data_IF_999206634912
#
_entry.id   IF_999206634912
#
_cell.length_a   1.000
_cell.length_b   1.000
_cell.length_c   1.000
_cell.angle_alpha   90.00
_cell.angle_beta   90.00
_cell.angle_gamma   90.00
#
_symmetry.space_group_name_H-M   'P 1'
#
loop_
_entity.id
_entity.type
_entity.pdbx_description
1 polymer ?
#
# COMPACT_ATOMS: atom_id res chain seq x y z
N UNK A 1 30.25 39.19 -9.52
CA UNK A 1 31.11 38.02 -9.26
C UNK A 1 30.03 37.26 -9.46
N UNK A 2 29.95 36.23 -10.55
CA UNK A 2 29.43 34.64 -10.66
C UNK A 2 30.44 33.83 -10.15
N UNK A 3 29.83 32.58 -9.41
CA UNK A 3 30.84 31.70 -8.75
C UNK A 3 31.54 30.92 -9.62
N UNK A 4 33.05 30.69 -9.85
CA UNK A 4 33.99 30.10 -10.56
C UNK A 4 34.21 28.40 -10.62
N UNK A 5 32.77 27.54 -10.57
CA UNK A 5 33.34 26.42 -9.96
C UNK A 5 31.73 25.58 -11.29
N UNK A 6 32.50 24.71 -11.74
CA UNK A 6 31.54 23.74 -12.37
C UNK A 6 31.27 22.60 -11.57
N UNK A 7 30.13 22.03 -10.88
CA UNK A 7 29.35 20.86 -10.64
C UNK A 7 30.24 19.85 -11.24
N UNK A 8 31.26 19.25 -10.78
CA UNK A 8 31.88 17.98 -11.47
C UNK A 8 31.46 16.63 -11.83
N UNK A 9 30.21 16.83 -11.04
CA UNK A 9 29.04 15.35 -11.03
C UNK A 9 27.99 15.39 -12.15
N UNK A 10 27.84 15.54 -12.99
CA UNK A 10 26.52 15.26 -13.93
C UNK A 10 25.62 13.97 -13.63
N UNK A 11 24.70 13.95 -12.51
CA UNK A 11 24.10 13.11 -12.16
C UNK A 11 22.80 12.61 -12.86
N UNK A 12 22.47 12.00 -13.66
CA UNK A 12 21.76 11.61 -14.95
C UNK A 12 20.53 11.17 -14.54
N UNK A 13 20.44 10.66 -12.95
CA UNK A 13 19.32 9.85 -12.34
C UNK A 13 18.43 11.04 -12.01
N UNK A 14 17.00 11.15 -12.25
CA UNK A 14 15.92 11.61 -11.78
C UNK A 14 15.42 10.94 -10.64
N UNK A 15 15.41 12.01 -9.49
CA UNK A 15 14.72 11.32 -7.96
C UNK A 15 13.33 11.10 -8.16
N UNK A 16 13.13 11.91 -8.76
CA UNK A 16 11.68 11.85 -9.35
C UNK A 16 11.17 10.19 -10.25
N UNK A 17 12.07 9.93 -11.36
CA UNK A 17 11.95 9.18 -12.21
C UNK A 17 11.88 7.52 -11.32
N UNK A 18 13.30 7.64 -10.51
CA UNK A 18 12.97 6.76 -10.09
C UNK A 18 12.37 6.02 -8.81
N UNK A 19 11.34 7.14 -8.33
CA UNK A 19 10.73 7.14 -7.44
C UNK A 19 9.29 6.42 -8.14
N UNK A 20 8.86 7.04 -9.36
CA UNK A 20 7.94 6.86 -9.93
C UNK A 20 7.93 4.75 -10.65
N UNK A 21 8.91 4.73 -11.06
CA UNK A 21 9.67 2.84 -11.05
C UNK A 21 9.42 2.72 -9.99
N UNK A 22 9.76 2.72 -9.02
CA UNK A 22 10.03 2.36 -8.01
C UNK A 22 8.41 1.55 -7.76
N UNK A 23 7.32 3.09 -7.56
CA UNK A 23 5.97 2.61 -6.97
C UNK A 23 5.44 1.67 -8.53
N UNK A 24 5.51 1.50 -9.66
CA UNK A 24 5.09 1.11 -10.58
C UNK A 24 5.51 -0.30 -10.26
N UNK A 25 7.11 -0.84 -10.24
CA UNK A 25 7.10 -1.82 -9.85
C UNK A 25 6.53 -2.67 -8.57
N UNK A 26 6.33 -2.07 -7.81
CA UNK A 26 5.46 -2.82 -6.38
C UNK A 26 4.11 -2.72 -6.94
N UNK A 27 3.46 -2.37 -8.04
CA UNK A 27 2.29 -3.00 -8.25
C UNK A 27 2.50 -4.57 -8.64
N UNK A 28 3.70 -5.34 -9.15
CA UNK A 28 3.59 -6.65 -9.37
C UNK A 28 3.70 -7.47 -8.07
N UNK A 29 4.17 -7.39 -6.99
CA UNK A 29 4.51 -8.00 -5.80
C UNK A 29 2.93 -7.95 -5.08
N UNK A 30 2.01 -6.64 -4.95
CA UNK A 30 0.88 -6.24 -4.56
C UNK A 30 -0.29 -7.16 -5.52
N UNK A 31 -0.16 -7.50 -6.86
CA UNK A 31 -1.05 -8.18 -7.21
C UNK A 31 -1.19 -9.29 -6.71
N UNK A 32 0.02 -9.65 -6.98
CA UNK A 32 0.53 -11.34 -6.36
C UNK A 32 0.35 -11.70 -5.24
N UNK A 33 0.82 -10.40 -4.12
CA UNK A 33 0.30 -10.68 -2.90
C UNK A 33 -1.16 -10.72 -2.09
N UNK A 34 -2.23 -9.82 -2.99
CA UNK A 34 -4.15 -10.25 -3.21
C UNK A 34 -3.92 -11.41 -3.56
N UNK A 35 -3.52 -11.86 -4.98
CA UNK A 35 -3.72 -13.41 -5.18
C UNK A 35 -3.88 -14.68 -4.31
N UNK A 36 -2.82 -15.02 -4.01
CA UNK A 36 -2.24 -15.66 -2.83
C UNK A 36 -2.45 -15.12 -1.14
N UNK A 37 -3.17 -14.39 -0.68
CA UNK A 37 -3.61 -13.83 0.21
C UNK A 37 -4.65 -14.50 0.32
N UNK A 38 -5.97 -14.10 -1.02
CA UNK A 38 -7.26 -14.64 -1.33
C UNK A 38 -7.15 -16.51 -1.59
N UNK A 39 -6.68 -16.79 -2.50
CA UNK A 39 -6.48 -18.30 -2.70
C UNK A 39 -5.99 -19.12 -1.69
N UNK A 40 -4.88 -18.26 -0.43
CA UNK A 40 -5.17 -19.38 0.73
C UNK A 40 -6.35 -19.11 1.78
N UNK A 41 -6.48 -18.07 1.39
CA UNK A 41 -8.35 -17.98 2.44
C UNK A 41 -9.46 -18.56 2.20
N UNK A 42 -9.46 -18.55 0.92
CA UNK A 42 -10.84 -19.49 0.25
C UNK A 42 -10.30 -20.25 0.29
N UNK A 43 -9.31 -21.36 0.14
CA UNK A 43 -9.26 -22.92 0.40
C UNK A 43 -9.20 -23.20 2.15
N UNK A 44 -8.85 -22.21 2.91
CA UNK A 44 -8.66 -22.49 4.59
C UNK A 44 -10.49 -22.35 4.37
N UNK A 45 -11.14 -21.09 3.97
CA UNK A 45 -13.05 -21.23 4.27
C UNK A 45 -13.92 -22.74 3.44
N UNK A 46 -13.44 -23.39 2.58
CA UNK A 46 -13.94 -24.33 2.03
C UNK A 46 -13.75 -24.95 2.98
N UNK A 47 -12.55 -25.87 3.21
CA UNK A 47 -11.73 -26.56 4.61
C UNK A 47 -12.58 -26.61 5.79
N UNK A 48 -13.02 -25.39 6.26
CA UNK A 48 -13.59 -24.77 7.78
C UNK A 48 -15.32 -25.09 7.30
N UNK A 49 -15.90 -25.02 6.19
CA UNK A 49 -17.40 -25.04 5.69
C UNK A 49 -17.55 -23.52 6.08
N UNK A 50 -17.56 -22.49 5.75
CA UNK A 50 -17.47 -21.14 6.28
C UNK A 50 -18.00 -21.05 4.68
N UNK A 51 -19.32 -20.70 3.93
CA UNK A 51 -19.89 -20.08 2.78
C UNK A 51 -19.89 -18.44 3.40
N UNK A 52 -19.44 -17.62 3.92
CA UNK A 52 -19.62 -16.20 3.97
C UNK A 52 -18.55 -16.03 4.86
N UNK A 53 -17.99 -14.68 4.43
CA UNK A 53 -16.97 -13.88 5.48
C UNK A 53 -18.01 -12.81 6.20
N UNK A 54 -18.51 -12.83 7.51
CA UNK A 54 -18.81 -11.99 8.23
C UNK A 54 -18.19 -10.21 8.18
N UNK A 55 -19.69 -9.39 8.16
CA UNK A 55 -19.40 -8.06 7.66
C UNK A 55 -18.93 -7.50 6.81
N UNK A 56 -18.74 -6.23 6.53
CA UNK A 56 -18.56 -5.39 5.37
C UNK A 56 -17.45 -5.80 3.93
N UNK A 57 -16.52 -6.49 4.57
CA UNK A 57 -15.79 -6.88 3.60
C UNK A 57 -16.63 -8.26 2.88
N UNK A 58 -17.13 -9.27 3.85
CA UNK A 58 -18.10 -10.10 3.04
C UNK A 58 -18.83 -9.64 2.19
N UNK A 59 -19.75 -8.84 1.92
CA UNK A 59 -20.86 -8.15 1.79
C UNK A 59 -20.51 -7.43 0.26
N UNK A 60 -19.03 -6.81 0.50
CA UNK A 60 -18.17 -6.64 -1.02
C UNK A 60 -17.92 -7.23 -1.75
N UNK A 61 -17.48 -8.49 -1.06
CA UNK A 61 -16.99 -10.08 -1.77
C UNK A 61 -17.97 -10.85 -2.96
N UNK A 62 -18.84 -10.26 -2.25
CA UNK A 62 -20.50 -10.95 -2.57
C UNK A 62 -21.02 -10.11 -3.29
N UNK A 63 -20.58 -8.70 -2.99
CA UNK A 63 -21.38 -8.07 -4.30
C UNK A 63 -20.61 -8.10 -5.67
N UNK A 64 -19.16 -8.30 -5.69
CA UNK A 64 -18.09 -8.01 -6.44
C UNK A 64 -17.84 -9.34 -7.27
N UNK A 65 -18.00 -10.44 -6.37
CA UNK A 65 -17.25 -11.86 -6.61
C UNK A 65 -17.81 -12.86 -5.63
N UNK A 66 -17.18 -14.02 -5.46
CA UNK A 66 -17.78 -14.96 -4.79
C UNK A 66 -16.61 -16.02 -4.14
N UNK A 67 -16.68 -16.96 -3.52
CA UNK A 67 -15.96 -17.99 -2.87
C UNK A 67 -14.85 -18.63 -3.39
N UNK A 68 -15.12 -19.50 -5.00
CA UNK A 68 -14.39 -20.53 -5.13
C UNK A 68 -12.83 -20.08 -5.29
N UNK A 69 -12.08 -21.43 -4.75
CA UNK A 69 -10.97 -21.29 -4.83
C UNK A 69 -10.03 -21.26 -6.44
N UNK A 70 -11.00 -22.30 -7.11
CA UNK A 70 -10.52 -22.31 -8.70
C UNK A 70 -10.79 -20.79 -9.57
N UNK A 71 -11.37 -20.25 -8.74
CA UNK A 71 -11.34 -18.65 -9.81
C UNK A 71 -10.27 -18.00 -9.19
N UNK A 72 -9.62 -17.43 -10.37
CA UNK A 72 -8.47 -16.40 -10.02
C UNK A 72 -8.38 -14.78 -9.40
N UNK A 73 -10.17 -14.49 -9.80
CA UNK A 73 -10.98 -13.43 -9.89
C UNK A 73 -11.51 -13.24 -8.82
N UNK A 74 -12.03 -14.10 -8.13
CA UNK A 74 -12.81 -14.57 -6.99
C UNK A 74 -11.22 -14.75 -5.28
N UNK A 75 -10.29 -14.80 -6.12
CA UNK A 75 -8.88 -15.00 -5.23
C UNK A 75 -8.27 -13.75 -5.19
N UNK A 76 -8.79 -12.91 -6.05
CA UNK A 76 -7.83 -11.65 -6.51
C UNK A 76 -8.73 -10.45 -5.47
N UNK A 77 -10.34 -10.46 -5.64
CA UNK A 77 -10.80 -9.55 -5.11
C UNK A 77 -11.31 -10.15 -3.58
N UNK A 78 -11.19 -11.31 -3.51
CA UNK A 78 -11.30 -11.44 -1.97
C UNK A 78 -9.67 -11.03 -0.59
N UNK A 79 -8.67 -10.97 -1.56
CA UNK A 79 -7.47 -10.35 -1.03
C UNK A 79 -7.58 -8.69 -1.26
N UNK A 80 -8.19 -7.79 -1.93
CA UNK A 80 -8.47 -6.60 -3.11
C UNK A 80 -9.29 -5.91 -1.13
N UNK A 81 -10.29 -6.88 -1.15
CA UNK A 81 -10.68 -6.35 0.28
C UNK A 81 -10.22 -6.63 1.55
N UNK A 82 -9.38 -7.13 1.75
CA UNK A 82 -8.34 -6.78 2.81
C UNK A 82 -7.18 -5.64 2.85
N UNK A 83 -6.69 -5.95 1.44
CA UNK A 83 -5.52 -4.75 1.61
C UNK A 83 -5.85 -3.73 1.07
N UNK A 84 -7.05 -2.98 -0.20
CA UNK A 84 -7.05 -1.80 -0.35
C UNK A 84 -7.41 -0.51 0.52
N UNK A 85 -7.97 -1.49 1.59
CA UNK A 85 -8.20 -0.26 2.80
C UNK A 85 -7.27 0.00 3.90
N UNK A 86 -6.43 -0.94 3.90
CA UNK A 86 -4.92 -0.86 4.61
C UNK A 86 -4.18 0.37 3.63
N UNK A 87 -4.19 0.10 2.06
CA UNK A 87 -3.10 1.19 1.78
C UNK A 87 -4.01 2.33 1.68
N UNK A 88 -5.60 2.36 1.82
CA UNK A 88 -6.18 3.53 1.50
C UNK A 88 -5.43 4.51 3.71
N UNK A 89 -6.02 3.85 4.30
CA UNK A 89 -5.38 4.25 5.62
C UNK A 89 -4.26 4.80 5.66
N UNK A 90 -3.07 4.10 5.36
CA UNK A 90 -1.68 3.95 5.16
C UNK A 90 -1.74 5.58 3.97
N UNK A 91 -2.46 5.72 3.17
CA UNK A 91 -1.88 6.65 2.30
C UNK A 91 -2.33 7.87 2.90
N UNK A 92 -3.74 7.73 3.43
CA UNK A 92 -4.31 9.50 4.25
C UNK A 92 -3.74 9.11 5.58
N UNK A 93 -3.50 8.88 6.35
CA UNK A 93 -2.78 8.92 7.63
C UNK A 93 -1.45 9.43 7.47
N UNK A 94 -0.31 8.81 6.16
CA UNK A 94 1.34 9.27 6.29
C UNK A 94 0.59 10.88 5.13
N UNK A 95 0.08 11.05 4.23
CA UNK A 95 0.13 12.34 3.55
C UNK A 95 -0.14 13.53 4.87
N UNK A 96 -1.38 13.23 5.16
CA UNK A 96 -1.65 13.95 6.24
C UNK A 96 -0.65 14.52 7.01
N UNK A 97 0.36 13.89 7.85
CA UNK A 97 1.81 14.08 8.68
C UNK A 97 2.28 14.62 7.11
N UNK A 98 2.52 14.28 6.38
CA UNK A 98 3.96 14.98 5.42
C UNK A 98 3.38 15.91 5.25
N UNK A 99 2.18 16.66 4.65
CA UNK A 99 1.72 17.51 4.06
C UNK A 99 1.58 18.81 5.63
N UNK A 100 1.60 18.21 6.89
CA UNK A 100 1.32 19.10 8.09
C UNK A 100 3.24 19.38 8.51
N UNK A 101 3.79 18.58 8.22
CA UNK A 101 5.23 18.75 8.48
C UNK A 101 6.13 20.05 7.40
N UNK A 102 5.65 19.59 5.92
CA UNK A 102 5.91 20.24 4.94
C UNK A 102 5.23 21.70 5.55
N UNK A 103 3.99 22.43 5.63
CA UNK A 103 3.89 23.13 6.01
C UNK A 103 4.39 24.01 7.07
N UNK A 104 4.57 23.02 8.36
CA UNK A 104 5.61 23.46 9.01
C UNK A 104 6.79 23.98 8.92
N UNK A 105 7.62 23.31 8.18
CA UNK A 105 9.23 23.84 7.47
C UNK A 105 9.37 24.48 6.41
N UNK A 106 8.41 24.84 5.58
CA UNK A 106 8.40 25.76 4.45
C UNK A 106 8.71 24.72 3.42
N UNK A 107 9.06 23.69 3.37
CA UNK A 107 9.39 22.69 2.04
C UNK A 107 8.89 22.37 1.50
N UNK A 108 9.07 21.62 -0.16
CA UNK A 108 7.51 21.08 -0.83
C UNK A 108 7.48 19.65 -0.41
N UNK A 109 6.43 18.86 -0.69
CA UNK A 109 6.60 17.68 -0.27
C UNK A 109 7.00 17.19 -1.22
N UNK A 110 7.67 15.71 -0.47
CA UNK A 110 8.89 14.87 -0.73
C UNK A 110 8.02 13.97 -2.12
N UNK A 111 8.45 13.44 -2.80
CA UNK A 111 7.44 12.62 -3.80
C UNK A 111 7.93 10.84 -3.22
N UNK A 112 8.51 10.78 -2.34
CA UNK A 112 9.38 10.14 -1.40
C UNK A 112 8.41 9.16 -0.82
N UNK A 113 7.30 9.96 -0.31
CA UNK A 113 6.34 9.55 0.38
C UNK A 113 5.47 8.27 -0.37
N UNK A 114 4.84 8.21 -1.89
CA UNK A 114 4.29 7.80 -2.52
C UNK A 114 4.78 6.57 -2.38
N UNK A 115 6.20 6.15 -2.44
CA UNK A 115 7.04 5.23 -2.16
C UNK A 115 6.62 4.24 -1.20
N UNK A 116 6.70 5.40 -0.10
CA UNK A 116 6.62 4.83 1.40
C UNK A 116 5.45 4.21 1.59
N UNK A 117 4.05 5.08 1.34
CA UNK A 117 2.98 4.51 1.27
C UNK A 117 2.82 3.07 1.18
N UNK A 118 2.80 2.56 -0.05
CA UNK A 118 2.73 1.24 -1.04
C UNK A 118 3.81 0.38 -0.62
N UNK A 119 4.84 0.72 -0.29
CA UNK A 119 5.85 -0.32 0.31
C UNK A 119 5.51 -0.88 1.62
N UNK A 120 4.85 0.49 2.35
CA UNK A 120 4.94 0.22 3.96
C UNK A 120 3.18 -0.58 4.28
N UNK A 121 2.37 -0.81 3.24
CA UNK A 121 0.80 -1.24 2.94
C UNK A 121 1.37 -2.90 2.26
N UNK A 122 2.53 -3.36 1.82
CA UNK A 122 3.44 -4.75 1.77
C UNK A 122 4.18 -5.18 2.24
N UNK A 123 4.70 -4.77 3.55
CA UNK A 123 5.31 -5.02 4.26
C UNK A 123 4.73 -5.57 5.37
N UNK A 124 3.24 -4.95 6.05
CA UNK A 124 2.49 -5.60 6.94
C UNK A 124 2.04 -6.32 6.35
N UNK A 125 1.29 -7.48 7.53
CA UNK A 125 0.18 -8.50 7.63
C UNK A 125 -1.60 -7.91 6.84
N UNK A 126 -1.69 -8.97 5.51
CA UNK A 126 -3.16 -8.73 4.99
C UNK A 126 -4.40 -8.65 6.87
N UNK A 127 -4.25 -9.21 7.46
CA UNK A 127 -4.91 -9.26 8.93
C UNK A 127 -4.81 -7.89 9.91
N UNK A 128 -4.18 -6.97 9.44
CA UNK A 128 -3.83 -5.67 10.69
C UNK A 128 -5.29 -5.33 10.82
N UNK A 129 -5.60 -4.58 12.12
CA UNK A 129 -6.58 -3.98 12.22
C UNK A 129 -5.92 -2.85 11.35
N UNK A 130 -7.28 -1.83 11.02
CA UNK A 130 -6.66 -0.40 10.02
C UNK A 130 -5.90 0.66 10.93
N UNK A 131 -6.29 0.98 12.55
CA UNK A 131 -5.90 1.68 12.98
C UNK A 131 -4.25 1.58 14.00
N UNK A 132 -4.09 -0.04 13.65
CA UNK A 132 -2.64 -0.37 14.09
C UNK A 132 -1.86 0.05 12.94
N UNK A 133 -2.32 -0.31 11.74
CA UNK A 133 -1.60 0.77 10.58
C UNK A 133 -1.29 1.85 10.09
N UNK A 134 -2.41 2.72 10.61
CA UNK A 134 -2.33 3.99 10.85
C UNK A 134 -1.31 4.66 11.88
N UNK A 135 -1.79 3.74 12.87
CA UNK A 135 -0.06 4.17 14.10
C UNK A 135 0.98 4.13 13.65
N UNK A 136 1.60 2.72 13.21
CA UNK A 136 2.19 2.36 12.16
C UNK A 136 2.77 3.33 11.36
N UNK A 137 1.81 4.32 10.16
CA UNK A 137 2.82 4.76 9.27
C UNK A 137 2.62 5.98 10.08
N UNK A 138 2.33 6.48 10.65
CA UNK A 138 2.16 7.33 11.87
C UNK A 138 3.83 7.76 12.32
N UNK A 139 3.99 6.50 13.31
CA UNK A 139 5.31 6.44 13.79
C UNK A 139 6.58 6.80 12.59
N UNK A 140 6.13 5.81 11.36
CA UNK A 140 7.27 5.50 10.61
C UNK A 140 7.52 7.43 9.72
N UNK A 141 6.58 7.84 9.49
CA UNK A 141 6.64 9.33 9.19
C UNK A 141 7.14 10.25 10.07
N UNK A 142 6.55 10.67 11.42
CA UNK A 142 7.33 11.57 12.49
C UNK A 142 8.15 11.18 13.05
N UNK A 143 8.69 10.32 13.29
CA UNK A 143 9.95 9.71 13.88
C UNK A 143 10.90 9.19 12.97
N UNK A 144 10.49 8.25 12.38
CA UNK A 144 11.26 7.79 11.17
C UNK A 144 11.90 8.28 9.89
#
# INVERSE_FOLDING_TARGET
>A
KLTATSSHVRDAVDLKRVMSTVWLCAFFPMFAGMYFTGLHATIAMEQMGIEQLAGWRGFIVELIAGYNPESWWHCVVYGAVFYVPIYIVTFAVGAFWEILFSIKRGHEINEGFFVTSILFSLIVPASIPLWQGALGISFCVVIG
#
